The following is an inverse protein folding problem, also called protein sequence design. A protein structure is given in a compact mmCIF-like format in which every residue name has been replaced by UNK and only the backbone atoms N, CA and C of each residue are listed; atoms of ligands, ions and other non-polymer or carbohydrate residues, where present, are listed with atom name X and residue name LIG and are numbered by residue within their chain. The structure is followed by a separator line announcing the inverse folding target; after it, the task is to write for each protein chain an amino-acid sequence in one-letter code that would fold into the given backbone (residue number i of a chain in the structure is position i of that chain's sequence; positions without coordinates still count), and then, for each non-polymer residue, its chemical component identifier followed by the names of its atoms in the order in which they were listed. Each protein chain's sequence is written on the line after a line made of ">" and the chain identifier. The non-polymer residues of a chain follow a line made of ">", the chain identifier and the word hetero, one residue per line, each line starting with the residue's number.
data_IF_001523355262
#
_entry.id   IF_001523355262
#
_cell.length_a   1.000
_cell.length_b   1.000
_cell.length_c   1.000
_cell.angle_alpha   90.00
_cell.angle_beta   90.00
_cell.angle_gamma   90.00
#
_symmetry.space_group_name_H-M   'P 1'
#
loop_
_entity.id
_entity.type
_entity.pdbx_description
1 polymer ?
#
# COMPACT_ATOMS: atom_id res chain seq x y z
N UNK A 1 20.08 -38.43 20.94
CA UNK A 1 21.56 -37.81 20.70
C UNK A 1 21.93 -37.61 22.17
N UNK A 2 20.92 -36.86 22.69
CA UNK A 2 21.47 -36.37 24.73
C UNK A 2 21.61 -37.49 25.32
N UNK A 3 20.62 -38.10 25.32
CA UNK A 3 20.86 -39.49 26.25
C UNK A 3 22.24 -40.52 26.23
N UNK A 4 22.50 -40.89 24.51
CA UNK A 4 23.70 -41.95 23.99
C UNK A 4 25.04 -40.79 24.47
N UNK A 5 25.09 -39.33 24.43
CA UNK A 5 26.45 -38.55 24.58
C UNK A 5 26.56 -38.87 26.09
N UNK A 6 25.32 -38.80 26.81
CA UNK A 6 25.63 -38.69 28.64
C UNK A 6 25.98 -40.11 29.04
N UNK A 7 25.53 -40.95 27.95
CA UNK A 7 25.48 -42.62 28.64
C UNK A 7 27.39 -42.72 28.14
N UNK A 8 27.50 -42.25 27.32
CA UNK A 8 29.20 -42.57 26.42
C UNK A 8 30.28 -42.00 27.60
N UNK A 9 29.66 -40.67 27.93
CA UNK A 9 30.36 -39.72 28.74
C UNK A 9 30.58 -40.61 30.17
N UNK A 10 29.89 -41.17 30.77
CA UNK A 10 29.63 -41.98 32.18
C UNK A 10 30.43 -43.28 32.41
N UNK A 11 30.46 -43.73 31.04
CA UNK A 11 31.24 -44.87 30.67
C UNK A 11 32.46 -45.09 30.50
N UNK A 12 32.57 -43.62 29.95
CA UNK A 12 34.68 -43.04 29.53
C UNK A 12 34.88 -43.05 31.33
N UNK A 13 33.91 -42.43 31.88
CA UNK A 13 34.72 -41.57 33.25
C UNK A 13 34.74 -42.78 34.35
N UNK A 14 33.48 -43.49 34.35
CA UNK A 14 33.90 -45.15 34.99
C UNK A 14 35.45 -46.03 34.51
N UNK A 15 35.14 -46.25 33.27
CA UNK A 15 36.64 -46.83 32.82
C UNK A 15 37.80 -46.15 32.90
N UNK A 16 38.30 -44.91 33.33
CA UNK A 16 39.21 -44.05 33.59
C UNK A 16 39.32 -44.24 35.15
N UNK A 17 38.40 -44.23 35.89
CA UNK A 17 38.84 -44.60 37.42
C UNK A 17 39.28 -45.71 37.85
N UNK A 18 38.55 -47.25 37.14
CA UNK A 18 39.10 -48.51 36.91
C UNK A 18 40.12 -48.76 36.27
N UNK A 19 41.10 -48.26 36.44
CA UNK A 19 41.98 -48.37 35.64
C UNK A 19 42.88 -49.29 34.62
N UNK A 20 41.63 -49.52 33.71
CA UNK A 20 41.37 -50.60 32.68
C UNK A 20 42.19 -49.79 31.36
N UNK A 21 42.76 -49.83 30.88
CA UNK A 21 43.72 -49.23 29.50
C UNK A 21 42.76 -49.37 28.27
N UNK A 22 41.73 -49.11 27.94
CA UNK A 22 41.26 -49.28 26.55
C UNK A 22 41.41 -47.99 25.94
N UNK A 23 42.37 -48.25 24.90
CA UNK A 23 42.75 -47.61 23.54
C UNK A 23 41.07 -47.05 23.19
N UNK A 24 40.18 -46.37 24.04
CA UNK A 24 39.21 -45.46 22.79
C UNK A 24 40.18 -44.63 22.08
N UNK A 25 40.58 -45.36 21.30
CA UNK A 25 40.41 -44.41 19.46
C UNK A 25 39.72 -43.81 18.95
N UNK A 26 40.24 -42.42 19.38
CA UNK A 26 38.86 -41.26 19.31
C UNK A 26 38.17 -41.59 17.88
N UNK A 27 37.28 -42.19 17.81
CA UNK A 27 36.49 -42.17 16.86
C UNK A 27 36.42 -40.40 16.29
N UNK A 28 37.12 -39.89 15.97
CA UNK A 28 37.29 -38.29 15.03
C UNK A 28 36.19 -39.05 13.73
N UNK A 29 34.57 -38.75 14.45
CA UNK A 29 34.28 -38.81 12.79
C UNK A 29 34.13 -37.88 12.33
N UNK A 30 34.70 -38.36 11.37
CA UNK A 30 34.59 -37.35 10.25
C UNK A 30 33.94 -35.88 10.24
N UNK A 31 34.25 -34.83 10.30
CA UNK A 31 33.51 -33.30 10.69
C UNK A 31 32.22 -33.46 10.04
N UNK A 32 31.18 -32.69 10.15
CA UNK A 32 29.97 -33.01 9.72
C UNK A 32 29.88 -32.42 8.22
N UNK A 33 30.77 -31.37 7.62
CA UNK A 33 30.89 -30.75 6.61
C UNK A 33 31.58 -31.55 6.07
N UNK A 34 32.79 -32.27 5.90
CA UNK A 34 33.24 -33.38 5.10
C UNK A 34 32.96 -34.37 4.95
N UNK A 35 31.72 -34.87 6.21
CA UNK A 35 30.89 -35.69 5.57
C UNK A 35 29.78 -35.37 4.25
N UNK A 36 29.54 -34.03 4.66
CA UNK A 36 28.44 -33.32 3.42
C UNK A 36 29.45 -33.45 1.93
N UNK A 37 30.07 -32.65 2.12
CA UNK A 37 31.59 -33.04 1.29
C UNK A 37 31.47 -34.03 -0.06
N UNK A 38 32.15 -35.30 1.06
CA UNK A 38 32.26 -36.41 0.51
C UNK A 38 30.82 -37.11 -0.04
N UNK A 39 29.51 -36.72 0.31
CA UNK A 39 27.66 -37.18 -0.40
C UNK A 39 27.44 -36.29 -1.40
N UNK A 40 28.33 -36.70 -2.80
CA UNK A 40 28.06 -35.94 -4.11
C UNK A 40 26.38 -35.55 -3.74
N UNK A 41 25.77 -36.59 -3.61
CA UNK A 41 23.95 -36.28 -3.75
C UNK A 41 23.44 -34.93 -2.86
N UNK A 42 24.15 -34.90 -1.77
CA UNK A 42 23.70 -33.68 -0.80
C UNK A 42 24.39 -32.45 -1.35
N UNK A 43 25.62 -32.73 -2.06
CA UNK A 43 25.92 -31.21 -2.27
C UNK A 43 25.25 -31.10 -3.89
N UNK A 44 24.80 -32.22 -4.57
CA UNK A 44 24.12 -31.51 -5.80
C UNK A 44 22.71 -30.78 -5.65
N UNK A 45 22.23 -31.89 -4.02
CA UNK A 45 20.88 -30.97 -3.93
C UNK A 45 20.97 -29.98 -3.02
N UNK A 46 21.87 -29.55 -2.33
CA UNK A 46 22.02 -28.16 -1.81
C UNK A 46 22.69 -26.68 -2.71
N UNK A 47 23.56 -27.47 -3.80
CA UNK A 47 22.95 -26.78 -5.08
C UNK A 47 22.34 -26.25 -5.79
N UNK A 48 21.63 -27.23 -5.87
CA UNK A 48 20.48 -26.93 -6.85
C UNK A 48 19.28 -26.17 -6.04
N UNK A 49 19.43 -26.61 -4.66
CA UNK A 49 18.31 -25.99 -3.67
C UNK A 49 19.03 -24.14 -3.41
N UNK A 50 19.89 -24.06 -3.61
CA UNK A 50 20.94 -22.16 -3.40
C UNK A 50 20.45 -21.52 -4.86
N UNK A 51 20.78 -22.43 -5.88
CA UNK A 51 20.34 -21.78 -7.62
C UNK A 51 18.76 -21.37 -7.34
N UNK A 52 18.04 -22.56 -6.98
CA UNK A 52 16.35 -21.83 -7.02
C UNK A 52 16.25 -21.00 -6.02
N UNK A 53 16.76 -21.01 -4.80
CA UNK A 53 16.59 -20.17 -3.99
C UNK A 53 17.12 -18.32 -4.46
N UNK A 54 18.65 -18.40 -5.06
CA UNK A 54 18.97 -17.47 -5.28
C UNK A 54 17.85 -16.50 -6.67
N UNK A 55 17.67 -17.64 -7.45
CA UNK A 55 16.52 -17.15 -8.61
C UNK A 55 15.28 -17.09 -8.09
N UNK A 56 14.81 -17.53 -6.83
CA UNK A 56 13.66 -17.00 -6.44
C UNK A 56 13.50 -15.30 -5.51
N UNK A 57 14.76 -15.66 -4.79
CA UNK A 57 15.10 -13.72 -4.48
C UNK A 57 15.50 -12.85 -5.17
N UNK A 58 16.11 -13.18 -6.33
CA UNK A 58 16.66 -12.19 -7.49
C UNK A 58 15.18 -11.95 -8.37
N UNK A 59 14.58 -12.88 -8.36
CA UNK A 59 13.18 -12.40 -9.27
C UNK A 59 12.04 -11.23 -8.29
N UNK A 60 12.06 -11.93 -7.14
CA UNK A 60 11.19 -11.61 -6.27
C UNK A 60 11.66 -9.84 -5.87
N UNK A 61 13.13 -9.62 -6.15
CA UNK A 61 14.04 -8.37 -5.76
C UNK A 61 13.29 -7.35 -6.55
N UNK A 62 13.58 -8.13 -8.45
CA UNK A 62 13.52 -7.56 -9.73
C UNK A 62 11.64 -7.14 -10.14
N UNK A 63 10.79 -7.89 -9.55
CA UNK A 63 9.16 -7.58 -9.75
C UNK A 63 8.72 -6.92 -8.47
N UNK A 64 9.71 -6.27 -7.95
CA UNK A 64 9.05 -5.13 -6.50
C UNK A 64 9.79 -4.08 -7.22
N UNK A 65 10.93 -3.64 -8.26
CA UNK A 65 11.28 -2.52 -8.45
C UNK A 65 10.23 -1.84 -9.28
N UNK A 66 10.10 -0.63 -8.79
CA UNK A 66 8.98 0.43 -9.37
C UNK A 66 7.38 0.38 -9.04
N UNK A 67 7.18 -0.76 -7.57
CA UNK A 67 6.29 -0.68 -6.90
C UNK A 67 6.45 0.51 -5.69
N UNK A 68 5.85 0.94 -5.13
CA UNK A 68 5.69 2.59 -4.05
C UNK A 68 4.65 1.94 -3.30
N UNK A 69 4.13 1.07 -3.22
CA UNK A 69 3.60 0.57 -1.96
C UNK A 69 4.11 0.85 -0.63
N UNK A 70 3.02 0.95 0.22
CA UNK A 70 3.57 2.05 1.77
C UNK A 70 4.87 3.57 1.49
N UNK A 71 4.21 3.68 0.77
CA UNK A 71 5.22 5.08 0.80
C UNK A 71 4.39 6.24 0.94
N UNK A 72 5.07 6.35 2.44
CA UNK A 72 4.47 7.37 3.21
C UNK A 72 5.01 8.79 3.59
N UNK A 73 5.60 9.86 2.50
CA UNK A 73 5.78 10.86 3.04
C UNK A 73 5.58 11.69 3.97
N UNK A 74 6.51 12.53 4.79
CA UNK A 74 5.90 13.92 5.74
C UNK A 74 5.55 15.01 4.94
N UNK A 75 4.25 15.13 5.36
CA UNK A 75 3.52 16.36 4.14
C UNK A 75 3.82 17.82 5.51
N UNK A 76 3.75 19.22 4.33
CA UNK A 76 3.79 20.04 5.36
C UNK A 76 2.78 20.40 6.32
N UNK A 77 1.60 20.23 6.71
CA UNK A 77 0.84 20.56 7.56
C UNK A 77 0.16 18.88 7.80
N UNK A 78 0.70 18.04 8.99
CA UNK A 78 -0.12 16.86 9.07
C UNK A 78 -1.62 17.00 9.34
N UNK A 79 -1.80 16.69 8.13
CA UNK A 79 -3.28 16.66 7.57
C UNK A 79 -3.75 14.79 7.88
N UNK A 80 -5.20 14.83 8.92
CA UNK A 80 -5.58 13.50 9.28
C UNK A 80 -6.71 13.37 8.51
N UNK A 81 -7.36 12.14 7.47
CA UNK A 81 -7.90 11.96 7.25
C UNK A 81 -8.72 10.53 7.64
N UNK A 82 -7.99 10.25 8.67
CA UNK A 82 -9.36 9.91 9.92
C UNK A 82 -10.08 10.47 10.86
N UNK A 83 -9.67 12.33 11.12
CA UNK A 83 -10.46 12.54 12.04
C UNK A 83 -11.29 13.27 10.55
N UNK A 84 -11.26 13.86 9.53
CA UNK A 84 -12.10 14.16 8.79
C UNK A 84 -13.43 13.66 8.08
N UNK A 85 -12.77 12.41 7.31
CA UNK A 85 -13.57 11.48 6.91
C UNK A 85 -14.17 10.06 7.81
N UNK A 86 -12.86 9.69 8.87
CA UNK A 86 -13.22 8.53 9.92
C UNK A 86 -13.99 9.08 11.06
N UNK A 87 -14.20 10.20 11.41
CA UNK A 87 -14.57 10.72 12.58
C UNK A 87 -16.16 11.47 12.32
N UNK A 88 -15.41 12.26 11.77
CA UNK A 88 -16.48 13.66 11.18
C UNK A 88 -17.30 13.11 10.18
N UNK A 89 -17.55 11.94 9.43
CA UNK A 89 -18.07 11.43 7.92
C UNK A 89 -17.78 12.84 7.45
N UNK A 90 -16.67 13.53 6.54
CA UNK A 90 -17.12 14.22 5.68
C UNK A 90 -17.03 13.52 4.50
N UNK A 91 -18.01 13.31 3.20
CA UNK A 91 -18.01 13.01 2.36
C UNK A 91 -16.62 13.09 1.64
N UNK A 92 -15.67 12.01 1.02
CA UNK A 92 -14.87 12.32 0.42
C UNK A 92 -14.79 13.24 -0.76
N UNK A 93 -16.23 13.39 -1.30
CA UNK A 93 -15.84 14.13 -2.65
C UNK A 93 -16.33 15.83 -2.39
N UNK A 94 -16.22 15.56 -1.35
CA UNK A 94 -16.90 17.12 -0.24
C UNK A 94 -15.47 18.13 -0.47
N UNK A 95 -13.85 17.61 -0.37
CA UNK A 95 -13.07 18.18 -0.65
C UNK A 95 -12.47 18.04 -2.19
N UNK A 96 -12.70 16.31 -2.24
CA UNK A 96 -11.91 15.78 -3.85
C UNK A 96 -12.82 15.92 -4.57
N UNK A 97 -13.80 16.82 -5.16
CA UNK A 97 -15.11 17.42 -5.77
C UNK A 97 -14.62 17.01 -7.60
N UNK A 98 -13.42 17.56 -7.73
CA UNK A 98 -13.14 17.09 -9.15
C UNK A 98 -13.03 15.53 -9.43
N UNK A 99 -12.92 14.75 -8.73
CA UNK A 99 -13.20 12.98 -8.71
C UNK A 99 -14.63 12.90 -9.56
N UNK A 100 -15.75 14.08 -9.08
CA UNK A 100 -16.77 13.13 -10.33
C UNK A 100 -17.23 14.09 -11.57
N UNK A 101 -15.82 14.78 -12.11
CA UNK A 101 -16.11 15.46 -13.30
C UNK A 101 -14.71 15.78 -14.46
N UNK A 102 -13.81 15.87 -13.61
CA UNK A 102 -12.03 15.72 -13.99
C UNK A 102 -11.68 14.25 -14.27
N UNK A 103 -10.48 13.89 -15.76
CA UNK A 103 -9.35 12.66 -14.97
C UNK A 103 -8.83 13.36 -13.88
N UNK A 104 -8.46 14.00 -13.37
CA UNK A 104 -7.61 14.28 -12.30
C UNK A 104 -8.38 14.74 -11.00
N UNK A 105 -8.64 13.86 -9.57
CA UNK A 105 -9.04 14.35 -8.54
C UNK A 105 -7.69 15.27 -8.14
N UNK A 106 -7.91 16.55 -8.30
CA UNK A 106 -7.14 17.60 -7.43
C UNK A 106 -6.90 17.15 -5.98
N UNK A 107 -6.12 18.02 -5.33
CA UNK A 107 -5.94 18.36 -4.10
C UNK A 107 -6.84 19.39 -3.85
N UNK A 108 -7.78 19.52 -2.77
CA UNK A 108 -8.80 20.57 -2.60
C UNK A 108 -7.78 22.09 -1.73
N UNK A 109 -8.30 23.10 -2.96
CA UNK A 109 -7.68 24.63 -2.54
C UNK A 109 -7.92 24.72 -1.02
N UNK A 110 -7.22 25.86 -0.52
CA UNK A 110 -7.06 26.09 0.79
C UNK A 110 -8.59 26.53 1.22
N UNK A 111 -9.14 26.87 0.52
CA UNK A 111 -10.57 28.03 0.75
C UNK A 111 -11.25 26.64 1.06
N UNK A 112 -11.48 25.66 0.51
CA UNK A 112 -12.04 24.42 1.40
C UNK A 112 -12.18 24.15 2.63
N UNK A 113 -10.90 24.48 3.01
CA UNK A 113 -10.35 23.93 4.90
C UNK A 113 -10.99 24.93 5.62
N UNK A 114 -10.65 26.73 4.81
CA UNK A 114 -11.42 28.00 5.68
C UNK A 114 -12.51 28.00 5.99
N UNK A 115 -13.27 27.11 4.94
CA UNK A 115 -15.03 27.22 5.37
C UNK A 115 -15.77 26.79 6.50
N UNK A 116 -14.65 26.39 6.56
CA UNK A 116 -15.18 25.02 8.50
C UNK A 116 -14.28 25.53 9.90
N UNK A 117 -13.04 25.99 8.86
CA UNK A 117 -11.61 26.60 10.17
C UNK A 117 -11.91 28.06 10.28
N UNK A 118 -12.76 28.71 9.77
CA UNK A 118 -13.22 29.87 10.07
C UNK A 118 -14.08 30.01 11.44
N UNK A 119 -14.66 29.26 12.05
CA UNK A 119 -14.99 28.97 13.15
C UNK A 119 -14.31 27.84 14.26
N UNK A 120 -13.56 26.78 13.49
CA UNK A 120 -12.20 25.87 14.19
C UNK A 120 -11.58 25.96 14.04
N UNK A 121 -10.60 26.60 15.53
CA UNK A 121 -9.72 27.56 15.77
C UNK A 121 -8.95 26.20 16.43
N UNK A 122 -9.21 25.46 17.54
CA UNK A 122 -9.01 24.39 18.23
C UNK A 122 -9.15 23.16 17.93
N UNK A 123 -8.14 22.27 18.14
CA UNK A 123 -8.83 20.57 18.10
C UNK A 123 -9.58 20.25 19.35
N UNK A 124 -10.53 20.00 19.20
CA UNK A 124 -11.55 19.74 20.10
C UNK A 124 -11.47 17.62 20.84
N UNK A 125 -11.16 16.85 19.21
CA UNK A 125 -11.21 15.40 19.58
C UNK A 125 -10.49 14.63 20.11
N UNK A 126 -10.49 13.45 20.15
CA UNK A 126 -9.57 12.57 20.77
C UNK A 126 -8.26 12.57 20.85
N UNK A 127 -7.27 12.63 22.10
CA UNK A 127 -5.57 13.09 22.13
C UNK A 127 -5.25 11.24 21.79
N UNK A 128 -4.41 10.88 21.26
CA UNK A 128 -3.61 10.55 20.96
C UNK A 128 -2.34 9.98 21.86
N UNK A 129 -2.27 10.09 22.91
CA UNK A 129 -0.96 10.32 23.59
C UNK A 129 0.38 9.48 23.54
N UNK A 130 0.06 8.03 22.77
CA UNK A 130 1.04 7.05 22.48
C UNK A 130 1.75 7.41 21.41
N UNK A 131 0.83 8.12 20.38
CA UNK A 131 1.56 8.66 19.08
C UNK A 131 2.33 10.17 18.97
N UNK A 132 1.63 10.70 20.35
CA UNK A 132 2.11 12.29 20.54
C UNK A 132 1.32 13.53 20.12
N UNK A 133 0.02 12.95 19.55
CA UNK A 133 -0.95 13.61 18.76
C UNK A 133 -2.04 13.74 20.08
N UNK A 134 -1.59 15.10 20.67
CA UNK A 134 -2.03 15.86 21.58
C UNK A 134 -3.12 17.21 20.70
N UNK A 135 -3.98 17.65 21.58
CA UNK A 135 -4.91 19.19 21.08
C UNK A 135 -3.60 20.26 21.06
N UNK A 136 -2.75 20.20 21.58
CA UNK A 136 -1.81 21.28 20.98
C UNK A 136 -1.06 21.33 19.51
N UNK A 137 -0.94 20.02 19.57
CA UNK A 137 -0.21 19.27 18.26
C UNK A 137 -1.17 19.80 16.97
N UNK A 138 -2.38 19.30 17.24
CA UNK A 138 -3.20 19.74 15.82
C UNK A 138 -3.85 21.04 16.20
N UNK A 139 -3.71 21.34 17.20
CA UNK A 139 -4.05 22.76 16.85
C UNK A 139 -2.99 24.06 16.34
N UNK A 140 -1.48 23.45 16.59
CA UNK A 140 -0.59 24.22 16.41
C UNK A 140 -0.68 23.49 14.22
N UNK A 141 -1.11 22.53 14.03
CA UNK A 141 -1.06 22.15 12.40
C UNK A 141 -2.40 23.29 11.38
N UNK A 142 -3.67 22.98 12.65
CA UNK A 142 -4.51 24.36 12.00
C UNK A 142 -3.71 25.89 11.72
N UNK A 143 -2.94 26.38 12.46
CA UNK A 143 -2.23 27.45 13.05
C UNK A 143 -1.14 27.40 11.75
N UNK A 144 -0.70 26.63 11.05
CA UNK A 144 -0.08 26.49 9.74
C UNK A 144 -1.08 26.92 8.60
N UNK A 145 -2.38 26.09 8.51
CA UNK A 145 -3.46 26.31 7.92
C UNK A 145 -3.63 27.93 7.77
N UNK A 146 -3.96 28.69 8.57
CA UNK A 146 -3.81 29.83 8.81
C UNK A 146 -3.02 30.74 8.55
N UNK A 147 -1.59 30.59 9.16
CA UNK A 147 -0.55 31.43 7.99
C UNK A 147 -0.12 31.06 6.66
N UNK A 148 -0.51 29.67 5.81
CA UNK A 148 -0.87 29.65 4.62
C UNK A 148 -1.49 30.55 3.62
N UNK A 149 -3.31 30.39 4.38
CA UNK A 149 -4.27 31.39 4.09
C UNK A 149 -4.18 33.21 4.28
N UNK A 150 -2.87 33.44 5.12
CA UNK A 150 -2.95 34.81 5.27
C UNK A 150 -4.09 35.08 6.52
N UNK A 151 -4.61 34.31 7.48
CA UNK A 151 -5.34 34.46 8.52
C UNK A 151 -5.17 34.75 10.01
N UNK A 152 -6.05 35.91 10.01
CA UNK A 152 -5.78 36.43 11.45
C UNK A 152 -6.56 36.25 12.65
N UNK A 153 -6.53 35.13 13.40
CA UNK A 153 -7.25 35.05 14.82
C UNK A 153 -8.11 35.96 15.22
N UNK A 154 -6.98 36.81 15.96
CA UNK A 154 -7.33 38.04 16.40
C UNK A 154 -8.25 38.89 16.32
N UNK A 155 -8.00 39.21 14.91
CA UNK A 155 -8.82 39.98 13.92
C UNK A 155 -10.52 39.48 13.02
N UNK A 156 -10.16 38.08 12.83
CA UNK A 156 -10.75 37.38 12.50
C UNK A 156 -10.74 37.73 11.07
N UNK A 157 -10.08 38.05 10.28
CA UNK A 157 -10.08 39.13 8.89
C UNK A 157 -8.37 38.68 8.14
N UNK A 158 -8.41 38.32 6.61
CA UNK A 158 -7.54 37.83 5.87
C UNK A 158 -6.92 39.20 6.15
N UNK A 159 -5.62 39.15 6.03
CA UNK A 159 -4.01 39.73 5.44
C UNK A 159 -4.29 40.07 4.39
N UNK A 160 -4.55 39.09 3.82
CA UNK A 160 -3.73 39.31 1.90
C UNK A 160 -2.60 38.69 1.83
N UNK A 161 -1.83 38.33 2.64
CA UNK A 161 -0.29 37.72 2.86
C UNK A 161 -0.35 36.47 2.52
N UNK A 162 -0.40 35.73 1.73
CA UNK A 162 -1.03 33.79 1.50
C UNK A 162 0.49 33.19 0.84
N UNK A 163 0.54 32.31 1.15
CA UNK A 163 1.75 31.11 0.94
C UNK A 163 1.48 29.89 0.37
N UNK A 164 1.44 29.51 -0.68
CA UNK A 164 0.90 28.09 -1.09
C UNK A 164 1.64 26.90 -0.17
N UNK A 165 0.65 25.80 0.12
CA UNK A 165 1.02 24.81 0.53
C UNK A 165 1.76 23.77 -0.05
N UNK A 166 3.19 23.57 -0.32
CA UNK A 166 3.72 22.58 -0.81
C UNK A 166 3.79 20.86 -0.85
N UNK A 167 1.92 20.71 -0.62
CA UNK A 167 1.78 19.45 -0.59
C UNK A 167 2.72 18.03 -1.47
N UNK A 168 3.10 16.84 -1.09
CA UNK A 168 3.80 15.88 -2.14
C UNK A 168 2.97 15.17 -1.80
N UNK A 169 2.68 14.74 -3.51
CA UNK A 169 2.24 13.85 -4.21
C UNK A 169 2.55 12.32 -3.70
N UNK A 170 1.65 11.71 -3.16
CA UNK A 170 2.01 10.16 -2.95
C UNK A 170 1.38 9.48 -4.50
N UNK A 171 0.65 9.32 -4.70
CA UNK A 171 0.27 8.33 -6.48
C UNK A 171 0.59 8.94 -7.29
N UNK A 172 1.60 8.33 -8.21
CA UNK A 172 1.78 8.87 -9.23
C UNK A 172 1.88 7.59 -10.28
N UNK A 173 1.42 8.49 -11.48
CA UNK A 173 1.89 7.13 -12.84
C UNK A 173 2.37 7.93 -13.87
N UNK A 174 3.12 7.18 -14.42
CA UNK A 174 3.99 7.90 -15.12
C UNK A 174 2.62 8.99 -16.35
N UNK A 175 3.84 9.78 -17.21
CA UNK A 175 3.00 10.69 -18.08
C UNK A 175 2.30 9.88 -19.11
N UNK A 176 2.61 9.19 -20.04
CA UNK A 176 2.53 8.23 -20.98
C UNK A 176 1.06 7.37 -20.25
N UNK A 177 0.73 7.63 -19.27
CA UNK A 177 -0.75 6.45 -18.62
C UNK A 177 -1.77 7.79 -18.62
N UNK A 178 -2.75 7.93 -19.54
CA UNK A 178 -4.01 8.35 -19.48
C UNK A 178 -4.71 7.80 -18.43
N UNK A 179 -5.29 8.27 -17.14
CA UNK A 179 -6.44 7.76 -16.12
C UNK A 179 -6.96 8.78 -16.26
N UNK A 180 -8.45 8.54 -16.20
CA UNK A 180 -9.45 8.93 -15.70
C UNK A 180 -10.49 9.00 -14.66
N UNK A 181 -10.58 10.01 -13.91
CA UNK A 181 -10.98 10.15 -12.07
C UNK A 181 -12.46 10.03 -12.38
N UNK A 182 -13.13 10.64 -13.11
CA UNK A 182 -14.65 11.12 -13.75
C UNK A 182 -15.15 9.38 -14.14
N UNK A 183 -14.45 8.93 -15.29
CA UNK A 183 -14.99 7.63 -15.56
C UNK A 183 -15.17 6.26 -14.56
N UNK A 184 -13.85 6.37 -13.89
CA UNK A 184 -13.95 5.18 -12.62
C UNK A 184 -15.32 5.11 -11.50
N UNK A 185 -14.99 6.90 -10.93
CA UNK A 185 -16.34 7.13 -9.84
C UNK A 185 -17.13 7.51 -10.49
N UNK A 186 -17.83 8.01 -11.57
CA UNK A 186 -19.16 8.56 -12.09
C UNK A 186 -19.97 7.41 -12.88
N UNK A 187 -18.91 6.79 -13.70
CA UNK A 187 -19.43 6.19 -14.84
C UNK A 187 -19.73 4.86 -14.19
N UNK A 188 -18.69 4.15 -14.06
CA UNK A 188 -18.50 2.78 -13.02
C UNK A 188 -18.88 2.84 -11.98
N UNK A 189 -18.78 4.01 -11.25
CA UNK A 189 -19.40 3.61 -9.60
C UNK A 189 -18.32 2.65 -8.85
N UNK A 190 -17.21 3.05 -8.73
CA UNK A 190 -15.72 2.23 -8.28
C UNK A 190 -15.61 3.07 -6.56
N UNK A 191 -15.95 2.59 -5.86
CA UNK A 191 -15.57 2.89 -4.68
C UNK A 191 -14.01 3.59 -4.19
N UNK A 192 -13.93 4.49 -3.52
CA UNK A 192 -12.56 5.09 -3.57
C UNK A 192 -11.70 4.27 -2.74
N UNK A 193 -12.31 3.43 -1.62
CA UNK A 193 -11.31 2.55 -0.86
C UNK A 193 -11.01 1.85 -1.98
N UNK A 194 -11.68 0.91 -2.82
CA UNK A 194 -11.13 0.65 -3.88
C UNK A 194 -9.53 -0.01 -4.34
N UNK A 195 -9.71 1.60 -4.75
CA UNK A 195 -7.95 1.95 -5.03
C UNK A 195 -7.27 2.74 -4.21
N UNK A 196 -7.79 3.36 -3.26
CA UNK A 196 -6.74 4.45 -2.03
C UNK A 196 -6.67 3.49 -0.72
N UNK A 197 -7.68 2.12 -0.63
CA UNK A 197 -7.11 1.72 0.65
C UNK A 197 -8.59 2.21 1.73
N UNK A 198 -8.57 2.36 2.79
CA UNK A 198 -9.52 2.83 3.87
C UNK A 198 -9.39 4.13 4.60
N UNK A 199 -9.36 5.28 3.63
CA UNK A 199 -8.61 6.27 3.34
C UNK A 199 -9.08 6.93 5.14
N UNK A 200 -10.44 6.66 5.43
CA UNK A 200 -10.84 7.16 6.44
C UNK A 200 -10.55 6.68 7.99
N UNK A 201 -9.67 5.50 7.51
CA UNK A 201 -8.64 5.19 8.73
C UNK A 201 -7.62 5.42 9.17
N UNK A 202 -6.72 6.23 8.26
CA UNK A 202 -5.53 6.92 8.17
C UNK A 202 -5.15 8.35 8.60
N UNK A 203 -4.53 7.96 9.46
CA UNK A 203 -3.70 9.24 10.05
C UNK A 203 -2.84 9.63 9.42
N UNK A 204 -1.90 9.40 8.41
CA UNK A 204 -0.86 9.70 7.59
C UNK A 204 -1.84 9.50 5.94
N UNK A 205 -1.96 9.43 4.94
CA UNK A 205 -2.02 9.36 4.04
C UNK A 205 -0.71 8.62 2.92
N UNK A 206 -0.93 7.21 2.74
CA UNK A 206 -0.03 6.51 2.35
C UNK A 206 -0.60 5.43 1.06
N UNK A 207 0.83 5.18 -0.22
CA UNK A 207 0.09 4.35 -1.20
C UNK A 207 -0.69 3.00 -0.62
N UNK A 208 -1.47 2.91 -0.63
CA UNK A 208 -2.51 1.51 -0.57
C UNK A 208 -2.23 -0.08 -1.22
N UNK A 209 -2.82 0.70 -2.71
CA UNK A 209 -2.44 -0.19 -3.56
C UNK A 209 -1.44 0.11 -4.57
N UNK A 210 -0.94 -1.17 -5.38
CA UNK A 210 0.42 -1.29 -6.08
C UNK A 210 0.30 -0.28 -7.44
N UNK A 211 -1.18 0.05 -8.06
CA UNK A 211 -1.31 0.63 -9.39
C UNK A 211 -0.07 0.61 -10.56
N UNK A 212 0.30 -0.69 -10.69
CA UNK A 212 0.80 -1.38 -11.60
C UNK A 212 0.00 -1.50 -12.59
N UNK A 213 0.50 -1.86 -13.66
CA UNK A 213 -0.42 -2.31 -15.17
C UNK A 213 -0.92 -3.56 -15.11
N UNK A 214 -0.53 -4.81 -14.16
CA UNK A 214 -0.90 -5.94 -13.77
C UNK A 214 -2.41 -5.74 -13.27
N UNK A 215 -2.61 -5.16 -12.04
CA UNK A 215 -3.28 -4.46 -10.99
C UNK A 215 -4.24 -4.09 -12.30
N UNK A 216 -4.16 -2.89 -12.60
CA UNK A 216 -5.02 -2.35 -13.27
C UNK A 216 -5.64 -3.26 -14.27
N UNK A 217 -5.23 -3.98 -15.43
CA UNK A 217 -5.58 -4.85 -15.97
C UNK A 217 -6.43 -6.14 -15.49
N UNK A 218 -5.82 -6.52 -14.41
CA UNK A 218 -6.81 -7.61 -13.45
C UNK A 218 -7.92 -6.94 -13.22
N UNK A 219 -8.02 -5.82 -12.32
CA UNK A 219 -9.32 -5.02 -12.32
C UNK A 219 -10.15 -4.57 -13.49
N UNK A 220 -9.43 -4.63 -14.69
CA UNK A 220 -10.74 -4.56 -15.98
C UNK A 220 -10.89 -5.91 -16.66
N UNK A 221 -10.09 -7.11 -15.92
CA UNK A 221 -10.58 -8.31 -16.47
C UNK A 221 -11.79 -9.08 -15.92
N UNK A 222 -12.05 -8.49 -14.30
CA UNK A 222 -13.11 -9.34 -13.36
C UNK A 222 -14.07 -7.97 -12.85
N UNK A 223 -14.07 -6.68 -13.11
CA UNK A 223 -15.21 -6.24 -13.19
C UNK A 223 -16.34 -5.83 -13.98
N UNK A 224 -17.16 -5.98 -13.56
CA UNK A 224 -18.34 -6.05 -14.69
C UNK A 224 -18.76 -3.81 -14.61
N UNK A 225 -19.32 -4.48 -16.04
CA UNK A 225 -20.02 -2.66 -16.31
C UNK A 225 -21.21 -2.32 -15.74
N UNK A 226 -21.82 -1.68 -14.92
CA UNK A 226 -23.15 -0.87 -14.87
C UNK A 226 -23.86 -0.30 -15.97
N UNK A 227 -24.49 -1.48 -16.16
CA UNK A 227 -25.21 -1.61 -18.01
C UNK A 227 -26.90 -0.77 -17.14
N UNK A 228 -27.07 -0.76 -15.65
CA UNK A 228 -28.67 -0.76 -15.74
C UNK A 228 -28.77 1.00 -15.35
N UNK A 229 -29.46 1.68 -15.35
CA UNK A 229 -29.40 3.10 -15.98
C UNK A 229 -28.84 3.92 -16.89
N UNK A 230 -28.18 3.12 -17.94
CA UNK A 230 -27.47 3.72 -18.96
C UNK A 230 -27.71 3.55 -20.39
N UNK A 231 -28.17 4.33 -21.21
CA UNK A 231 -28.70 3.92 -22.32
C UNK A 231 -27.88 3.85 -23.53
N UNK A 232 -27.00 4.41 -23.21
CA UNK A 232 -25.66 4.49 -23.99
C UNK A 232 -25.33 2.96 -24.23
N UNK A 233 -25.46 1.87 -22.80
CA UNK A 233 -24.79 0.81 -22.65
C UNK A 233 -26.06 -0.12 -23.24
N UNK A 234 -27.43 -0.03 -22.58
CA UNK A 234 -28.32 -1.05 -23.53
C UNK A 234 -28.15 -1.70 -24.35
N UNK A 235 -27.85 -1.03 -25.77
CA UNK A 235 -28.04 -1.40 -27.08
C UNK A 235 -26.35 -2.21 -27.37
N UNK A 236 -25.25 -1.60 -26.46
CA UNK A 236 -24.16 -1.95 -27.34
C UNK A 236 -24.28 -3.98 -25.69
N UNK A 237 -25.05 -3.63 -24.65
CA UNK A 237 -24.75 -4.68 -24.01
C UNK A 237 -25.51 -5.98 -24.43
N UNK A 238 -27.14 -5.48 -25.34
CA UNK A 238 -27.58 -6.44 -26.32
C UNK A 238 -27.01 -7.08 -27.11
N UNK A 239 -25.86 -6.57 -27.84
CA UNK A 239 -24.87 -7.10 -29.03
C UNK A 239 -24.32 -7.82 -28.15
N UNK A 240 -23.50 -7.59 -27.70
CA UNK A 240 -22.24 -8.18 -27.01
C UNK A 240 -22.65 -9.23 -26.19
N UNK A 241 -23.68 -8.96 -25.67
CA UNK A 241 -24.05 -10.07 -24.65
C UNK A 241 -24.10 -11.20 -25.66
N UNK A 242 -25.29 -11.03 -26.69
CA UNK A 242 -25.67 -12.37 -27.83
C UNK A 242 -24.03 -12.94 -28.35
N UNK A 243 -22.81 -11.86 -28.47
CA UNK A 243 -21.67 -12.60 -28.90
C UNK A 243 -20.83 -13.42 -28.43
N UNK A 244 -20.98 -12.87 -27.07
CA UNK A 244 -20.08 -13.54 -26.12
C UNK A 244 -20.81 -14.73 -24.71
N UNK A 245 -22.49 -14.88 -24.98
CA UNK A 245 -22.81 -15.17 -24.51
C UNK A 245 -23.04 -15.25 -23.14
N UNK A 246 -22.60 -14.21 -22.38
CA UNK A 246 -22.67 -13.93 -20.79
C UNK A 246 -23.51 -12.59 -20.55
N UNK A 247 -24.22 -12.86 -19.46
CA UNK A 247 -25.14 -11.62 -18.95
C UNK A 247 -24.70 -10.97 -18.56
N UNK A 248 -23.27 -10.55 -17.78
CA UNK A 248 -22.80 -9.21 -17.67
C UNK A 248 -21.07 -8.99 -18.31
N UNK A 249 -21.00 -7.77 -18.86
CA UNK A 249 -19.99 -7.31 -19.77
C UNK A 249 -18.85 -7.19 -18.89
N UNK A 250 -17.52 -7.52 -19.25
CA UNK A 250 -16.56 -6.84 -18.10
C UNK A 250 -15.96 -5.57 -19.08
N UNK A 251 -15.23 -4.85 -18.13
CA UNK A 251 -14.39 -3.73 -19.35
C UNK A 251 -13.50 -4.24 -20.36
N UNK A 252 -13.07 -5.30 -19.85
CA UNK A 252 -11.84 -5.89 -20.49
C UNK A 252 -12.42 -6.57 -21.88
N UNK A 253 -14.01 -7.06 -21.92
CA UNK A 253 -14.73 -7.33 -23.63
C UNK A 253 -15.29 -6.17 -23.79
N UNK A 254 -15.11 -4.98 -23.11
CA UNK A 254 -15.46 -3.67 -24.16
C UNK A 254 -14.24 -3.05 -24.66
N UNK A 255 -13.03 -3.41 -24.36
CA UNK A 255 -12.28 -3.10 -25.30
C UNK A 255 -11.26 -2.57 -24.62
N UNK A 256 -11.25 -2.45 -22.98
CA UNK A 256 -11.09 -1.58 -21.75
C UNK A 256 -9.34 -1.96 -21.38
N UNK A 257 -8.82 -3.11 -22.40
CA UNK A 257 -7.70 -3.40 -22.20
C UNK A 257 -6.86 -3.08 -23.45
N UNK A 258 -7.30 -2.18 -24.43
CA UNK A 258 -6.57 -1.63 -25.53
C UNK A 258 -5.48 -0.71 -25.59
N UNK A 259 -4.06 -0.73 -26.17
CA UNK A 259 -3.10 0.07 -25.89
C UNK A 259 -3.26 1.34 -25.73
N UNK A 260 -3.58 1.88 -26.98
CA UNK A 260 -4.35 3.16 -27.02
C UNK A 260 -5.50 4.00 -26.37
N UNK A 261 -6.32 3.43 -25.19
CA UNK A 261 -7.20 3.56 -24.55
C UNK A 261 -6.28 4.11 -23.25
N UNK A 262 -5.25 3.75 -22.64
CA UNK A 262 -4.56 4.34 -21.89
C UNK A 262 -3.27 4.54 -22.18
N UNK A 263 -2.44 4.43 -22.83
CA UNK A 263 -1.35 5.07 -23.37
C UNK A 263 -1.15 6.04 -24.60
N UNK A 264 -1.72 6.82 -24.57
CA UNK A 264 -1.22 7.63 -26.20
C UNK A 264 -0.88 9.18 -26.04
#
# INVERSE_FOLDING_TARGET
>A
VTMLFLVTKTLKRLVSNNGVDTDFKKLSGIPLWEKFIKNQFLVIVSVIFLLLSSAYFAYGYLMQLGVDQGYMPIQPIHYSHKIHAGENKIECQYCHSSARISKHSGIPSLNVCMNCHENIAEYDGEEDLEKGYTKDFYTNEIRKLYKAVGWDETTRSYTGDTEPVKWVRIHNLPDFVYFNHSQHVTVAGVDCQKCHGPVEEMEIMYQYSPLTMGWCINCHRESNIKVKDNEYYTKIHEELSKKYGVEELTVAQMGGLECGKCHY
#
